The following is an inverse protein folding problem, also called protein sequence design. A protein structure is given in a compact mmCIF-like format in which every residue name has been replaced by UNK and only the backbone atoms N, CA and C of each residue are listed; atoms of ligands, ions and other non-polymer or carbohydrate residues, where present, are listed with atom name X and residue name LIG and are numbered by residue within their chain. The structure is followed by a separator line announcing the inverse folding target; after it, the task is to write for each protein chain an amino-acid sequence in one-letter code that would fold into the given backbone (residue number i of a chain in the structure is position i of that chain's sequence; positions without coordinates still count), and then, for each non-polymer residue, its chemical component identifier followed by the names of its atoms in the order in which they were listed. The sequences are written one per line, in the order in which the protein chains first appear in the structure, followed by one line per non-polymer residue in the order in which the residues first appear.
data_IF_104334802064
#
_entry.id   IF_104334802064
#
_cell.length_a   1.000
_cell.length_b   1.000
_cell.length_c   1.000
_cell.angle_alpha   90.00
_cell.angle_beta   90.00
_cell.angle_gamma   90.00
#
_symmetry.space_group_name_H-M   'P 1'
#
loop_
_entity.id
_entity.type
_entity.pdbx_description
1 polymer ?
#
# COMPACT_ATOMS: atom_id res chain seq x y z
N UNK A 1 11.36 -4.10 5.50
CA UNK A 1 10.29 -3.89 6.39
C UNK A 1 9.62 -4.99 6.64
N UNK A 2 9.00 -6.11 4.97
CA UNK A 2 8.05 -7.09 5.03
C UNK A 2 8.73 -8.18 6.68
N UNK A 3 10.21 -8.36 6.58
CA UNK A 3 10.94 -9.23 6.93
C UNK A 3 10.71 -9.64 8.05
N UNK A 4 10.38 -8.17 8.63
CA UNK A 4 10.35 -8.35 10.24
C UNK A 4 8.80 -8.18 10.87
N UNK A 5 7.93 -7.62 9.89
CA UNK A 5 6.81 -7.84 9.88
C UNK A 5 6.38 -9.46 10.22
N UNK A 6 6.93 -10.01 9.27
CA UNK A 6 6.46 -11.26 9.11
C UNK A 6 6.83 -11.93 10.33
N UNK A 7 8.19 -11.98 10.58
CA UNK A 7 8.78 -12.23 12.43
C UNK A 7 7.92 -12.08 13.83
N UNK A 8 7.29 -11.00 13.39
CA UNK A 8 6.87 -10.40 14.49
C UNK A 8 5.69 -11.13 15.13
N UNK A 9 4.43 -11.20 13.99
CA UNK A 9 3.58 -11.89 13.90
C UNK A 9 3.93 -12.94 14.03
N UNK A 10 4.31 -13.72 13.35
CA UNK A 10 4.65 -15.46 13.41
C UNK A 10 4.72 -15.81 14.70
N UNK A 11 6.48 -14.80 15.13
CA UNK A 11 6.95 -15.17 16.13
C UNK A 11 6.13 -14.92 17.56
N UNK A 12 4.87 -13.61 17.51
CA UNK A 12 3.92 -13.94 18.63
C UNK A 12 3.20 -15.09 18.39
N UNK A 13 2.45 -15.48 17.34
CA UNK A 13 1.60 -16.30 17.11
C UNK A 13 2.14 -17.95 18.34
N UNK A 14 3.30 -18.31 17.53
CA UNK A 14 4.10 -19.06 18.22
C UNK A 14 3.99 -18.93 19.96
N UNK A 15 4.71 -17.78 19.99
CA UNK A 15 4.79 -17.43 21.87
C UNK A 15 3.02 -17.39 22.25
N UNK A 16 2.09 -17.47 22.13
CA UNK A 16 1.00 -17.22 22.62
C UNK A 16 0.60 -19.24 22.54
N UNK A 17 0.72 -19.78 21.42
CA UNK A 17 0.52 -21.28 21.56
C UNK A 17 1.62 -22.04 22.51
N UNK A 18 2.72 -21.27 22.30
CA UNK A 18 3.56 -21.90 23.77
C UNK A 18 2.95 -21.95 24.67
N UNK A 19 2.54 -20.95 25.30
CA UNK A 19 1.87 -20.87 26.94
C UNK A 19 0.72 -22.19 27.19
N UNK A 20 0.16 -22.82 26.06
CA UNK A 20 -0.42 -23.81 26.47
C UNK A 20 0.57 -25.15 26.81
N UNK A 21 2.13 -24.91 26.87
CA UNK A 21 2.91 -26.35 26.91
C UNK A 21 2.64 -26.77 25.79
N UNK A 22 2.30 -26.81 24.74
CA UNK A 22 2.01 -27.77 23.51
C UNK A 22 2.07 -26.99 22.44
N UNK A 23 2.58 -27.60 21.41
CA UNK A 23 3.67 -28.16 21.17
C UNK A 23 5.26 -27.86 21.49
N UNK A 24 6.01 -28.75 21.90
CA UNK A 24 7.56 -28.33 22.58
C UNK A 24 8.32 -27.81 21.47
N UNK A 25 8.00 -27.63 20.58
CA UNK A 25 9.17 -26.55 19.24
C UNK A 25 8.18 -24.89 19.45
N UNK A 26 6.89 -24.92 19.80
CA UNK A 26 6.77 -23.20 19.74
C UNK A 26 7.44 -22.38 20.54
N UNK A 27 8.04 -22.96 21.89
CA UNK A 27 8.82 -22.08 22.74
C UNK A 27 10.16 -21.42 22.19
N UNK A 28 10.65 -22.34 21.49
CA UNK A 28 11.90 -22.03 20.68
C UNK A 28 11.83 -21.74 19.44
N UNK A 29 11.01 -21.56 18.87
CA UNK A 29 10.46 -20.88 17.48
C UNK A 29 10.15 -19.48 18.01
N UNK A 30 9.43 -19.69 19.14
CA UNK A 30 8.96 -18.01 19.33
C UNK A 30 10.23 -17.42 19.58
N UNK A 31 11.12 -17.49 20.15
CA UNK A 31 12.41 -17.01 20.68
C UNK A 31 13.44 -16.52 19.76
N UNK A 32 12.92 -17.68 18.71
CA UNK A 32 14.53 -17.65 17.50
C UNK A 32 14.03 -16.22 16.71
N UNK A 33 12.42 -16.13 16.12
CA UNK A 33 11.54 -15.66 15.34
C UNK A 33 11.46 -14.33 15.71
N UNK A 34 11.45 -14.11 17.15
CA UNK A 34 11.21 -12.94 18.17
C UNK A 34 12.75 -11.90 18.29
N UNK A 35 13.49 -12.93 18.93
CA UNK A 35 15.09 -12.13 18.21
C UNK A 35 15.59 -11.43 17.13
N UNK A 36 15.12 -12.70 15.74
CA UNK A 36 15.30 -12.21 14.84
C UNK A 36 14.32 -10.95 14.17
N UNK A 37 13.21 -10.85 14.96
CA UNK A 37 12.25 -9.59 14.90
C UNK A 37 13.01 -8.27 14.81
N UNK A 38 13.49 -8.28 16.16
CA UNK A 38 13.98 -7.20 16.79
C UNK A 38 15.66 -6.99 16.44
N UNK A 39 16.00 -7.79 15.68
CA UNK A 39 17.38 -7.65 15.35
C UNK A 39 17.24 -6.79 13.67
N UNK A 40 16.18 -7.33 13.18
CA UNK A 40 15.59 -6.66 11.77
C UNK A 40 14.96 -5.38 11.84
N UNK A 41 14.69 -5.60 12.92
CA UNK A 41 13.51 -4.00 13.13
C UNK A 41 15.01 -3.32 13.21
N UNK A 42 16.18 -3.03 13.44
CA UNK A 42 17.41 -2.01 13.99
C UNK A 42 17.99 -1.83 12.09
N UNK A 43 18.09 -3.20 11.41
CA UNK A 43 18.25 -2.32 9.93
C UNK A 43 17.16 -2.11 9.14
N UNK A 44 15.80 -2.23 9.52
CA UNK A 44 14.19 -1.85 8.81
C UNK A 44 14.85 -0.18 8.56
N UNK A 45 14.80 0.12 10.18
CA UNK A 45 15.14 1.78 10.44
C UNK A 45 16.05 2.35 10.01
N UNK A 46 17.22 1.77 10.52
CA UNK A 46 17.99 2.50 9.55
C UNK A 46 18.40 2.78 8.19
N UNK A 47 17.66 1.62 7.15
CA UNK A 47 17.63 1.58 5.70
C UNK A 47 16.60 2.48 5.53
N UNK A 48 15.31 2.36 6.40
CA UNK A 48 14.19 3.65 5.94
C UNK A 48 14.79 5.13 6.26
N UNK A 49 15.37 5.38 7.40
CA UNK A 49 15.87 6.74 7.33
C UNK A 49 16.98 7.06 6.25
N UNK A 50 17.93 6.41 5.43
CA UNK A 50 18.60 6.58 4.67
C UNK A 50 18.20 6.99 3.21
N UNK A 51 16.27 6.22 3.22
CA UNK A 51 15.81 6.20 2.02
C UNK A 51 14.67 7.85 2.23
N UNK A 52 14.67 8.58 2.97
CA UNK A 52 13.82 9.69 3.59
C UNK A 52 14.07 10.94 2.61
N UNK A 53 15.85 11.31 1.58
CA UNK A 53 15.92 12.10 0.73
C UNK A 53 15.27 12.42 -0.41
N UNK A 54 15.12 11.76 -1.15
CA UNK A 54 14.18 11.59 -2.56
C UNK A 54 12.84 12.04 -1.91
N UNK A 55 11.90 11.29 -1.17
CA UNK A 55 10.63 11.23 -0.65
C UNK A 55 10.58 12.71 0.37
N UNK A 56 11.08 13.18 0.61
CA UNK A 56 10.97 14.84 1.59
C UNK A 56 10.84 15.72 0.69
N UNK A 57 11.52 15.62 -0.51
CA UNK A 57 11.31 16.73 -1.52
C UNK A 57 10.12 16.83 -2.45
N UNK A 58 9.29 16.12 -1.91
CA UNK A 58 7.44 16.19 -2.64
C UNK A 58 6.64 16.81 -1.43
N UNK A 59 6.33 18.39 -2.40
CA UNK A 59 5.38 18.86 -1.25
C UNK A 59 4.51 18.87 -0.28
N UNK A 60 4.52 18.97 0.54
CA UNK A 60 3.52 18.51 1.49
C UNK A 60 4.09 17.15 2.62
N UNK A 61 5.03 16.42 2.09
CA UNK A 61 4.77 14.81 2.09
C UNK A 61 5.71 15.05 4.05
N UNK A 62 6.71 16.14 4.06
CA UNK A 62 7.54 16.10 5.76
C UNK A 62 6.88 15.33 6.71
N UNK A 63 5.06 16.10 6.83
CA UNK A 63 4.52 15.56 8.44
C UNK A 63 4.37 14.27 8.12
N UNK A 64 4.17 13.75 7.16
CA UNK A 64 3.87 12.31 7.26
C UNK A 64 4.79 11.43 7.00
N UNK A 65 5.97 12.13 6.38
CA UNK A 65 7.49 11.11 6.50
C UNK A 65 7.72 11.28 8.18
N UNK A 66 7.73 12.47 8.85
CA UNK A 66 7.57 12.09 10.39
C UNK A 66 6.89 11.37 11.07
N UNK A 67 5.45 11.24 11.07
CA UNK A 67 4.84 10.27 11.78
C UNK A 67 5.09 8.89 11.21
N UNK A 68 5.51 8.81 10.06
CA UNK A 68 6.21 7.23 9.73
C UNK A 68 7.20 7.08 11.12
N UNK A 69 8.52 7.72 10.36
CA UNK A 69 9.55 7.53 11.36
C UNK A 69 9.29 7.84 12.51
N UNK A 70 8.67 8.01 13.34
CA UNK A 70 8.36 8.09 14.64
C UNK A 70 7.69 6.91 14.79
N UNK A 71 6.43 6.42 14.72
CA UNK A 71 5.92 5.23 14.24
C UNK A 71 6.85 3.67 14.32
N UNK A 72 7.94 3.82 13.35
CA UNK A 72 8.87 3.17 13.01
C UNK A 72 10.22 2.89 14.26
N UNK A 73 10.16 3.79 14.71
CA UNK A 73 11.22 4.02 16.20
C UNK A 73 10.13 3.10 17.28
N UNK A 74 9.32 3.65 17.95
CA UNK A 74 8.43 2.97 18.39
C UNK A 74 8.38 1.69 18.30
N UNK A 75 7.79 0.80 16.92
CA UNK A 75 7.90 -0.42 16.71
C UNK A 75 9.25 -0.80 16.99
N UNK A 76 9.88 -0.17 16.67
CA UNK A 76 11.70 -0.90 16.99
C UNK A 76 11.96 -0.94 18.15
N UNK A 77 11.75 0.45 18.90
CA UNK A 77 11.86 -0.04 20.79
C UNK A 77 11.06 -1.26 21.26
N UNK A 78 9.84 -1.15 20.96
CA UNK A 78 8.99 -2.55 21.51
C UNK A 78 9.46 -3.09 20.93
N UNK A 79 9.81 -3.73 19.71
CA UNK A 79 10.59 -5.06 19.50
C UNK A 79 11.88 -5.46 20.14
N UNK A 80 12.79 -4.42 20.17
CA UNK A 80 14.23 -4.35 20.85
C UNK A 80 13.60 -4.99 22.34
N UNK A 81 12.61 -4.60 23.02
CA UNK A 81 11.97 -4.44 24.30
C UNK A 81 11.86 -6.31 24.74
N UNK A 82 10.94 -6.59 23.51
CA UNK A 82 10.52 -8.34 23.22
C UNK A 82 11.31 -9.04 23.35
N UNK A 83 12.68 -8.52 22.15
CA UNK A 83 14.10 -9.33 22.03
C UNK A 83 14.54 -10.05 23.36
N UNK A 84 14.70 -8.75 23.95
CA UNK A 84 15.43 -8.79 25.35
C UNK A 84 14.92 -10.00 26.54
N UNK A 85 13.32 -9.24 26.70
CA UNK A 85 12.20 -10.22 27.21
C UNK A 85 12.97 -11.33 26.77
N UNK A 86 12.96 -12.16 25.62
CA UNK A 86 13.03 -13.85 24.83
C UNK A 86 14.58 -13.99 25.11
N UNK A 87 15.55 -13.11 25.13
CA UNK A 87 16.61 -13.33 25.94
C UNK A 87 17.02 -14.21 26.86
N UNK A 88 16.01 -13.50 27.82
CA UNK A 88 15.91 -13.10 29.83
C UNK A 88 14.84 -15.33 29.82
N UNK A 89 13.71 -15.43 29.06
CA UNK A 89 13.71 -16.62 28.76
C UNK A 89 14.48 -17.35 28.03
N UNK A 90 15.10 -17.36 27.35
CA UNK A 90 15.99 -18.44 27.28
C UNK A 90 17.51 -18.67 28.35
N UNK A 91 17.42 -17.18 28.91
CA UNK A 91 18.69 -17.59 30.31
C UNK A 91 17.82 -18.43 31.48
N UNK A 92 16.15 -18.19 31.55
CA UNK A 92 15.57 -18.66 33.01
C UNK A 92 14.96 -19.93 32.22
N UNK A 93 15.29 -20.95 31.06
CA UNK A 93 15.02 -21.94 30.27
C UNK A 93 14.85 -23.16 30.81
N UNK A 94 15.45 -23.42 32.58
CA UNK A 94 15.14 -24.22 33.53
C UNK A 94 14.50 -23.92 34.84
N UNK A 95 14.04 -22.18 35.31
CA UNK A 95 13.39 -21.61 35.89
C UNK A 95 11.97 -21.71 36.11
N UNK A 96 11.00 -21.96 37.30
CA UNK A 96 9.85 -22.00 37.02
C UNK A 96 9.44 -20.56 36.81
N UNK A 97 10.32 -19.81 36.97
CA UNK A 97 9.92 -18.00 36.32
C UNK A 97 9.75 -18.15 34.65
N UNK A 98 9.98 -19.00 34.23
CA UNK A 98 10.31 -19.08 32.48
C UNK A 98 8.90 -18.83 32.13
N UNK A 99 7.69 -19.35 32.99
CA UNK A 99 6.30 -19.39 32.45
C UNK A 99 5.65 -17.75 32.40
N UNK A 100 6.25 -17.12 33.62
CA UNK A 100 6.16 -15.69 33.66
C UNK A 100 6.27 -14.54 32.74
N UNK A 101 7.74 -14.92 32.34
CA UNK A 101 8.82 -14.17 31.36
C UNK A 101 7.72 -14.51 30.05
N UNK A 102 7.32 -15.70 29.44
CA UNK A 102 6.84 -16.19 28.40
C UNK A 102 5.19 -15.22 28.20
N UNK A 103 4.62 -15.43 29.81
CA UNK A 103 3.45 -14.54 29.64
C UNK A 103 4.00 -12.68 29.47
N UNK A 104 4.52 -12.54 29.87
CA UNK A 104 5.26 -11.21 29.45
C UNK A 104 5.71 -10.92 28.37
N UNK A 105 5.90 -11.90 27.60
CA UNK A 105 6.63 -12.03 26.17
C UNK A 105 5.56 -11.91 25.29
N UNK A 106 4.42 -12.63 25.74
CA UNK A 106 2.78 -12.45 24.63
C UNK A 106 2.43 -11.24 24.86
N UNK A 107 2.59 -10.45 26.09
CA UNK A 107 1.78 -9.20 26.07
C UNK A 107 2.38 -8.28 25.13
N UNK A 108 3.89 -8.26 25.34
CA UNK A 108 4.68 -7.03 24.72
C UNK A 108 4.95 -7.38 23.53
N UNK A 109 4.65 -8.69 22.93
CA UNK A 109 4.13 -9.26 21.38
C UNK A 109 3.56 -8.61 20.88
N UNK A 110 2.19 -8.32 21.69
CA UNK A 110 1.07 -8.09 20.60
C UNK A 110 1.03 -6.57 20.92
N UNK A 111 1.97 -5.74 21.66
CA UNK A 111 1.99 -4.32 21.65
C UNK A 111 3.09 -4.45 20.46
N UNK A 112 3.96 -5.38 20.65
CA UNK A 112 4.69 -4.87 19.26
C UNK A 112 4.20 -4.94 18.03
N UNK A 113 3.10 -6.07 17.82
CA UNK A 113 2.26 -6.48 16.34
C UNK A 113 1.71 -5.00 16.11
N UNK A 114 0.94 -4.60 16.88
CA UNK A 114 0.29 -3.14 17.12
C UNK A 114 1.24 -1.64 16.68
N UNK A 115 2.31 -1.91 17.09
CA UNK A 115 2.97 -0.78 17.02
C UNK A 115 3.93 -1.05 15.41
N UNK A 116 3.78 -2.16 14.91
CA UNK A 116 4.38 -2.74 13.80
C UNK A 116 3.29 -2.70 12.30
N UNK A 117 2.21 -2.88 12.88
CA UNK A 117 0.56 -2.23 12.01
C UNK A 117 0.61 -1.12 12.03
N UNK A 118 1.26 0.00 12.90
CA UNK A 118 0.61 1.53 13.11
C UNK A 118 1.67 2.01 12.07
N UNK A 119 3.10 1.69 11.84
CA UNK A 119 4.56 2.17 11.14
C UNK A 119 4.17 1.28 9.81
N UNK A 120 3.59 0.29 9.77
CA UNK A 120 3.19 -0.23 7.84
C UNK A 120 1.28 0.67 7.97
N UNK A 121 0.60 1.39 8.64
CA UNK A 121 -0.50 1.90 8.14
C UNK A 121 0.35 3.71 7.33
N UNK A 122 1.15 4.15 8.34
CA UNK A 122 1.82 5.16 8.31
C UNK A 122 2.85 5.69 6.68
N UNK A 123 3.27 4.21 6.67
CA UNK A 123 4.25 3.81 5.51
C UNK A 123 3.12 3.80 4.39
N UNK A 124 2.25 2.93 4.14
CA UNK A 124 1.28 2.95 3.20
C UNK A 124 0.52 4.07 2.76
N UNK A 125 0.56 5.25 3.53
CA UNK A 125 0.01 6.82 3.25
C UNK A 125 1.21 7.40 2.64
N UNK A 126 2.88 7.48 2.67
CA UNK A 126 3.45 7.39 2.00
C UNK A 126 3.13 7.31 0.71
N UNK A 127 3.53 6.16 0.24
CA UNK A 127 3.30 5.13 -1.14
C UNK A 127 2.15 5.37 -1.91
N UNK A 128 0.61 5.43 -1.37
CA UNK A 128 -0.37 5.88 -1.84
C UNK A 128 -0.65 7.08 -2.09
N UNK A 129 -0.66 7.84 -0.84
CA UNK A 129 -0.99 9.46 -1.16
C UNK A 129 0.21 10.57 -1.25
N UNK A 130 1.28 10.42 -1.36
CA UNK A 130 2.70 11.21 -1.67
C UNK A 130 3.66 10.29 -2.86
N UNK A 131 3.04 9.47 -3.14
CA UNK A 131 3.86 8.53 -4.65
C UNK A 131 4.76 8.49 -3.75
N UNK A 132 5.86 8.41 -2.71
CA UNK A 132 6.69 7.77 -2.32
C UNK A 132 7.62 6.70 -3.22
N UNK A 133 8.50 7.02 -3.83
CA UNK A 133 9.56 5.99 -4.23
C UNK A 133 9.10 5.63 -6.34
N UNK A 134 7.92 6.51 -6.16
CA UNK A 134 7.63 6.04 -7.67
C UNK A 134 8.83 6.87 -8.67
N UNK A 135 9.14 6.10 -9.61
CA UNK A 135 10.46 6.56 -10.45
C UNK A 135 11.43 6.14 -9.94
N UNK A 136 11.48 6.04 -8.31
CA UNK A 136 13.15 5.92 -7.77
C UNK A 136 13.48 4.55 -7.89
N UNK A 137 12.51 3.77 -7.86
CA UNK A 137 12.46 2.05 -7.71
C UNK A 137 13.10 1.43 -8.93
N UNK A 138 12.25 1.96 -9.75
CA UNK A 138 12.04 1.27 -10.87
C UNK A 138 13.37 2.27 -12.23
N UNK A 139 13.08 3.33 -12.20
CA UNK A 139 14.33 4.23 -13.14
C UNK A 139 13.38 4.30 -13.97
N UNK A 140 11.87 4.05 -14.53
CA UNK A 140 11.17 4.08 -15.36
C UNK A 140 10.24 5.40 -15.17
N UNK A 141 10.65 6.42 -16.12
CA UNK A 141 10.34 7.74 -16.43
C UNK A 141 8.18 7.79 -16.76
N UNK A 142 7.65 6.23 -17.03
CA UNK A 142 6.62 6.21 -17.47
C UNK A 142 5.57 6.07 -15.98
N UNK A 143 6.28 5.42 -14.87
CA UNK A 143 5.82 4.98 -13.67
C UNK A 143 4.92 6.41 -13.40
N UNK A 144 5.54 8.02 -13.71
CA UNK A 144 5.09 8.55 -12.84
C UNK A 144 3.98 9.37 -13.78
N UNK A 145 3.81 8.69 -15.12
CA UNK A 145 2.57 9.10 -16.09
C UNK A 145 1.75 8.13 -15.57
N UNK A 146 1.98 6.59 -15.28
CA UNK A 146 0.80 6.08 -14.98
C UNK A 146 0.16 6.35 -13.83
N UNK A 147 0.80 7.01 -12.89
CA UNK A 147 0.19 7.42 -11.29
C UNK A 147 -0.42 8.74 -11.56
N UNK A 148 -0.13 9.63 -12.22
CA UNK A 148 -0.65 10.97 -13.17
C UNK A 148 -2.32 10.71 -13.30
N UNK A 149 -2.15 9.58 -14.28
CA UNK A 149 -3.23 9.46 -14.92
C UNK A 149 -4.04 8.42 -14.17
N UNK A 150 -3.46 7.40 -13.49
CA UNK A 150 -4.68 6.88 -11.77
C UNK A 150 -5.06 7.77 -11.48
N UNK A 151 -4.32 8.58 -11.01
CA UNK A 151 -4.75 10.01 -9.43
C UNK A 151 -5.70 10.66 -10.39
N UNK A 152 -5.87 10.93 -12.05
CA UNK A 152 -6.67 11.51 -12.30
C UNK A 152 -8.52 10.88 -12.71
N UNK A 153 -7.96 9.56 -12.82
CA UNK A 153 -8.76 8.57 -12.98
C UNK A 153 -10.01 8.64 -11.78
N UNK A 154 -9.25 8.45 -10.50
CA UNK A 154 -9.87 7.90 -9.28
C UNK A 154 -10.41 9.32 -8.88
N UNK A 155 -9.74 10.62 -8.86
CA UNK A 155 -10.28 12.09 -8.99
C UNK A 155 -11.61 12.10 -9.58
N UNK A 156 -11.86 11.98 -10.73
CA UNK A 156 -12.76 11.75 -11.76
C UNK A 156 -13.94 10.95 -11.04
N UNK A 157 -13.30 9.75 -10.69
CA UNK A 157 -14.88 8.95 -10.24
C UNK A 157 -14.91 9.33 -9.13
N UNK A 158 -14.30 9.90 -7.95
CA UNK A 158 -14.82 10.54 -6.81
C UNK A 158 -15.78 11.73 -7.05
N UNK A 159 -15.33 12.68 -8.09
CA UNK A 159 -16.60 13.93 -8.36
C UNK A 159 -17.80 13.35 -9.16
N UNK A 160 -18.57 12.10 -9.90
CA UNK A 160 -18.93 11.05 -10.39
C UNK A 160 -19.71 10.83 -8.90
N UNK A 161 -18.74 10.03 -8.21
CA UNK A 161 -19.71 9.77 -7.19
C UNK A 161 -20.48 10.71 -6.02
N UNK A 162 -19.71 12.09 -6.07
CA UNK A 162 -20.34 12.92 -5.27
C UNK A 162 -21.09 13.73 -6.55
N UNK A 163 -21.74 13.53 -7.08
CA UNK A 163 -22.55 14.26 -8.07
C UNK A 163 -22.39 15.01 -8.73
N UNK A 164 -21.14 15.36 -9.12
CA UNK A 164 -20.54 16.37 -9.61
C UNK A 164 -20.17 15.76 -11.27
N UNK A 165 -20.98 15.60 -12.46
CA UNK A 165 -20.64 15.23 -13.16
C UNK A 165 -19.72 16.32 -14.26
N UNK A 166 -19.68 17.11 -14.05
CA UNK A 166 -19.41 18.15 -14.93
C UNK A 166 -17.45 18.48 -14.49
N UNK A 167 -17.27 18.02 -13.65
CA UNK A 167 -15.91 18.32 -12.67
C UNK A 167 -15.54 16.71 -13.39
N UNK A 168 -16.31 15.84 -13.14
CA UNK A 168 -15.56 14.35 -13.44
C UNK A 168 -15.38 14.12 -15.37
N UNK A 169 -16.08 14.94 -16.16
CA UNK A 169 -15.96 14.89 -17.49
C UNK A 169 -14.96 16.36 -17.36
N UNK A 170 -14.39 17.11 -17.08
CA UNK A 170 -13.29 18.23 -17.37
C UNK A 170 -11.98 17.10 -16.73
N UNK A 171 -11.55 16.52 -15.94
CA UNK A 171 -10.68 15.82 -15.12
C UNK A 171 -10.63 14.91 -16.39
N UNK A 172 -11.26 13.99 -17.42
CA UNK A 172 -11.11 12.99 -18.00
C UNK A 172 -10.45 13.50 -19.31
N UNK A 173 -11.33 14.53 -19.50
CA UNK A 173 -10.69 15.44 -20.72
C UNK A 173 -9.12 15.78 -20.62
N UNK A 174 -8.77 16.72 -19.26
CA UNK A 174 -7.23 16.33 -18.83
C UNK A 174 -6.45 15.24 -19.32
N UNK A 175 -7.32 14.53 -18.71
CA UNK A 175 -6.52 12.95 -19.27
C UNK A 175 -6.43 12.37 -20.43
N UNK A 176 -7.71 12.80 -20.98
CA UNK A 176 -7.39 12.43 -22.91
C UNK A 176 -6.67 12.98 -23.66
N UNK A 177 -6.13 14.45 -22.83
CA UNK A 177 -5.27 15.80 -23.44
C UNK A 177 -3.76 15.30 -23.65
N UNK A 178 -3.85 14.59 -21.91
CA UNK A 178 -2.06 14.58 -21.97
C UNK A 178 -2.09 12.88 -22.16
N UNK A 179 -2.72 12.04 -22.60
CA UNK A 179 -2.48 10.60 -23.14
C UNK A 179 -3.16 10.26 -24.29
N UNK A 180 -3.43 11.12 -25.12
CA UNK A 180 -3.58 11.04 -26.65
C UNK A 180 -3.61 9.68 -27.62
N UNK A 181 -2.52 9.03 -27.01
CA UNK A 181 -2.05 7.72 -27.66
C UNK A 181 -2.48 6.30 -27.27
N UNK A 182 -3.60 6.85 -25.97
CA UNK A 182 -3.75 5.63 -25.15
C UNK A 182 -5.14 5.57 -25.62
N UNK A 183 -5.81 4.05 -26.30
CA UNK A 183 -6.79 4.06 -26.55
C UNK A 183 -8.01 3.79 -25.04
N UNK A 184 -7.12 3.26 -24.12
CA UNK A 184 -8.33 3.07 -22.63
C UNK A 184 -9.24 4.41 -22.02
N UNK A 185 -7.50 5.56 -22.63
CA UNK A 185 -8.31 6.82 -22.00
C UNK A 185 -9.06 7.24 -22.86
N UNK A 186 -9.12 7.10 -24.48
CA UNK A 186 -10.19 7.61 -25.31
C UNK A 186 -11.19 7.41 -25.38
N UNK A 187 -11.60 5.63 -24.69
CA UNK A 187 -12.41 5.19 -24.41
C UNK A 187 -12.91 5.78 -22.76
N UNK A 188 -12.85 5.68 -22.00
CA UNK A 188 -12.53 6.68 -21.06
C UNK A 188 -13.23 7.92 -21.16
N UNK A 189 -12.50 9.16 -22.14
CA UNK A 189 -13.22 10.12 -22.48
C UNK A 189 -14.85 10.14 -23.43
N UNK A 190 -14.82 9.13 -24.29
CA UNK A 190 -15.97 8.92 -24.93
C UNK A 190 -17.24 8.30 -23.99
N UNK A 191 -16.85 7.47 -23.06
CA UNK A 191 -17.57 7.24 -21.64
C UNK A 191 -18.24 8.25 -20.94
N UNK A 192 -17.15 8.85 -21.15
CA UNK A 192 -17.76 10.39 -19.81
C UNK A 192 -18.79 11.81 -21.13
N UNK A 193 -18.31 11.46 -22.33
CA UNK A 193 -19.38 12.28 -22.98
C UNK A 193 -20.91 11.62 -23.26
N UNK A 194 -20.83 10.59 -22.92
CA UNK A 194 -21.97 10.23 -22.86
C UNK A 194 -22.56 10.27 -21.27
N UNK A 195 -21.76 9.78 -20.29
CA UNK A 195 -22.64 9.86 -18.95
C UNK A 195 -22.29 11.13 -18.02
N UNK A 196 -21.55 12.25 -18.47
CA UNK A 196 -21.33 13.06 -17.72
C UNK A 196 -21.83 14.33 -17.97
N UNK A 197 -21.60 14.80 -19.86
CA UNK A 197 -21.92 15.40 -20.38
C UNK A 197 -22.88 15.24 -20.96
N UNK A 198 -23.85 13.79 -20.77
CA UNK A 198 -24.96 14.06 -21.75
C UNK A 198 -25.29 14.04 -23.28
N UNK A 199 -23.57 14.04 -24.06
CA UNK A 199 -23.81 14.17 -25.36
C UNK A 199 -23.47 12.47 -25.88
N UNK A 200 -24.54 12.02 -25.96
CA UNK A 200 -24.43 10.72 -26.99
C UNK A 200 -23.92 10.78 -28.38
N UNK A 201 -24.24 11.77 -29.28
CA UNK A 201 -23.86 12.00 -30.59
C UNK A 201 -21.84 12.31 -30.37
N UNK A 202 -21.14 12.97 -29.30
CA UNK A 202 -20.75 13.54 -29.27
C UNK A 202 -19.86 11.94 -28.84
N UNK A 203 -20.03 11.35 -28.51
CA UNK A 203 -19.54 10.01 -28.05
C UNK A 203 -19.27 9.27 -28.77
N UNK A 204 -20.86 8.69 -29.93
CA UNK A 204 -20.49 7.89 -31.14
C UNK A 204 -19.31 8.45 -32.25
N UNK A 205 -19.13 9.45 -32.27
CA UNK A 205 -18.18 10.06 -33.03
C UNK A 205 -16.88 9.96 -32.83
N UNK A 206 -16.73 10.54 -31.66
CA UNK A 206 -15.48 10.12 -30.48
C UNK A 206 -15.10 8.53 -30.50
N UNK A 207 -15.67 7.79 -30.05
CA UNK A 207 -15.36 5.96 -30.25
C UNK A 207 -15.74 5.44 -31.62
N UNK A 208 -15.46 6.02 -32.75
CA UNK A 208 -15.46 5.52 -34.02
C UNK A 208 -13.98 5.90 -34.58
N UNK A 209 -13.48 6.74 -34.01
CA UNK A 209 -12.44 7.21 -34.17
C UNK A 209 -10.83 6.49 -33.15
N UNK A 210 -11.51 5.83 -32.07
CA UNK A 210 -10.66 5.31 -31.03
C UNK A 210 -10.05 4.09 -32.01
N UNK A 211 -8.56 3.85 -31.93
CA UNK A 211 -8.28 2.62 -32.73
C UNK A 211 -7.88 1.74 -31.86
N UNK A 212 -8.33 0.56 -31.71
CA UNK A 212 -8.48 -0.73 -31.03
C UNK A 212 -6.89 -1.37 -31.47
N UNK A 213 -6.20 -1.94 -30.70
CA UNK A 213 -5.64 -2.85 -31.59
C UNK A 213 -5.98 -4.43 -31.61
N UNK A 214 -6.26 -4.91 -32.86
CA UNK A 214 -6.70 -6.33 -33.42
C UNK A 214 -6.55 -7.01 -32.09
N UNK A 215 -4.88 -6.73 -31.94
CA UNK A 215 -5.09 -8.66 -30.35
C UNK A 215 -5.74 -8.21 -29.31
N UNK A 216 -6.23 -7.02 -28.91
CA UNK A 216 -6.79 -6.67 -27.61
C UNK A 216 -8.58 -6.66 -27.70
N UNK A 217 -9.01 -7.87 -27.95
CA UNK A 217 -9.91 -7.91 -27.51
C UNK A 217 -11.35 -7.32 -26.62
N UNK A 218 -10.83 -7.20 -25.39
CA UNK A 218 -11.21 -6.55 -24.59
C UNK A 218 -11.70 -5.12 -24.36
N UNK A 219 -10.37 -4.19 -25.52
CA UNK A 219 -11.08 -2.61 -25.77
C UNK A 219 -12.04 -3.11 -26.98
N UNK A 220 -11.82 -4.51 -27.73
CA UNK A 220 -12.72 -4.01 -28.76
C UNK A 220 -14.23 -3.94 -28.12
N UNK A 221 -14.45 -5.22 -27.32
CA UNK A 221 -16.05 -5.72 -26.71
C UNK A 221 -16.20 -4.35 -25.94
N UNK A 222 -15.43 -3.19 -25.54
CA UNK A 222 -15.85 -2.15 -24.38
C UNK A 222 -15.82 -1.10 -25.43
N UNK A 223 -15.58 -1.01 -26.37
CA UNK A 223 -15.90 0.23 -27.62
C UNK A 223 -17.40 -0.39 -28.43
N UNK A 224 -17.49 -1.65 -28.11
CA UNK A 224 -19.15 -1.75 -29.15
C UNK A 224 -19.89 -1.73 -28.05
N UNK A 225 -19.38 -1.93 -26.74
CA UNK A 225 -20.64 -2.05 -25.74
C UNK A 225 -20.74 -0.62 -25.64
N UNK A 226 -20.04 0.84 -25.81
CA UNK A 226 -19.98 2.09 -25.62
C UNK A 226 -21.04 2.56 -26.85
N UNK A 227 -20.56 2.13 -27.79
CA UNK A 227 -20.93 2.36 -29.04
C UNK A 227 -22.60 2.31 -28.63
N UNK A 228 -23.35 1.08 -28.83
CA UNK A 228 -24.98 0.61 -28.12
C UNK A 228 -25.18 1.73 -27.50
N UNK A 229 -24.87 1.63 -26.11
CA UNK A 229 -25.04 2.59 -25.39
C UNK A 229 -25.30 3.97 -25.40
N UNK A 230 -24.20 4.67 -26.51
CA UNK A 230 -24.56 5.89 -27.11
C UNK A 230 -25.49 5.70 -28.34
N UNK A 231 -25.92 4.96 -28.72
CA UNK A 231 -27.00 4.89 -29.88
C UNK A 231 -28.47 4.70 -29.19
N UNK A 232 -28.13 4.04 -28.34
CA UNK A 232 -29.69 3.98 -27.42
C UNK A 232 -29.76 5.27 -26.50
N UNK A 233 -29.31 6.01 -26.27
CA UNK A 233 -29.20 7.33 -25.82
C UNK A 233 -29.98 8.43 -26.11
#
# INVERSE_FOLDING_TARGET
VHFTIVLAIVGVAFRLVSLSGRPAFASPAAATLLILAALSAVVSTRTGTAAHGPVERIPGVRTAVGEHEEAGERAQIVLLALGLVELVGLGLSRSPKVRLVHAVSAVVGLAAVFAVYEAGEHGGKLVYAYAGGVGTRSGDPQDVDRLLLAGLYEKAMNERTAGHPQQAAEIIAEASTRFTGDPEVQLLASESLLLDSKNPQGAVDALKQVQVPEKNRFLGFRRSTLLADAYQA
#
